data_IF_164200333078
#
_entry.id   IF_164200333078
#
_cell.length_a   1.000
_cell.length_b   1.000
_cell.length_c   1.000
_cell.angle_alpha   90.00
_cell.angle_beta   90.00
_cell.angle_gamma   90.00
#
_symmetry.space_group_name_H-M   'P 1'
#
loop_
_entity.id
_entity.type
_entity.pdbx_description
1 polymer ?
#
# COMPACT_ATOMS: atom_id res chain seq x y z
N UNK A 1 -6.68 1.26 9.41
CA UNK A 1 -5.54 1.03 8.61
C UNK A 1 -4.83 0.13 9.11
N UNK A 2 -3.88 -0.93 9.02
CA UNK A 2 -3.46 -2.20 8.90
C UNK A 2 -2.23 -1.49 8.19
N UNK A 3 -1.21 -1.88 9.22
CA UNK A 3 0.30 -2.35 8.18
C UNK A 3 1.05 -3.28 9.01
N UNK A 4 2.25 -3.72 8.29
CA UNK A 4 3.55 -4.33 9.33
C UNK A 4 4.59 -4.00 9.14
N UNK A 5 5.19 -4.12 9.84
CA UNK A 5 6.94 -4.36 9.24
C UNK A 5 7.63 -5.26 8.62
N UNK A 6 8.15 -5.43 7.47
CA UNK A 6 8.69 -6.41 6.76
C UNK A 6 10.20 -6.46 6.39
N UNK A 7 10.62 -7.52 6.25
CA UNK A 7 12.21 -7.41 5.56
C UNK A 7 12.12 -7.31 4.26
N UNK A 8 12.70 -6.49 3.49
CA UNK A 8 13.16 -6.97 1.78
C UNK A 8 14.07 -7.53 1.81
N UNK A 9 14.37 -8.69 1.25
CA UNK A 9 15.21 -9.50 0.89
C UNK A 9 16.22 -8.88 -0.26
N UNK A 10 15.55 -7.49 -1.04
CA UNK A 10 16.07 -7.52 -2.39
C UNK A 10 16.78 -5.92 -1.89
N UNK A 11 16.40 -5.08 -0.85
CA UNK A 11 17.12 -4.16 0.01
C UNK A 11 17.96 -4.45 0.81
N UNK A 12 17.93 -5.76 1.37
CA UNK A 12 19.00 -5.96 2.52
C UNK A 12 18.11 -4.95 3.91
N UNK A 13 16.86 -4.30 4.12
CA UNK A 13 16.22 -3.22 5.21
C UNK A 13 14.99 -3.67 5.01
N UNK A 14 14.46 -3.06 6.49
CA UNK A 14 12.81 -3.11 6.06
C UNK A 14 12.26 -1.82 5.89
N UNK A 15 11.10 -2.23 5.40
CA UNK A 15 9.91 -1.64 5.23
C UNK A 15 9.16 -1.79 5.97
N UNK A 16 7.99 -0.70 5.95
CA UNK A 16 6.42 -0.87 6.17
C UNK A 16 5.26 -1.32 5.22
N UNK A 17 4.85 -2.55 5.48
CA UNK A 17 3.99 -2.82 4.47
C UNK A 17 2.55 -2.13 4.88
N UNK A 18 1.81 -1.17 4.16
CA UNK A 18 0.70 -0.71 4.34
C UNK A 18 -0.54 -1.99 3.86
N UNK A 19 -1.34 -2.46 4.59
CA UNK A 19 -1.96 -3.35 4.01
C UNK A 19 -3.40 -2.82 3.38
N UNK A 20 -4.24 -2.22 4.23
CA UNK A 20 -5.39 -1.98 4.32
C UNK A 20 -5.57 -0.03 4.88
N UNK A 21 -5.79 0.95 3.77
CA UNK A 21 -6.08 1.93 3.55
C UNK A 21 -8.10 2.40 3.34
N UNK A 22 -8.85 2.27 4.53
CA UNK A 22 -9.96 2.79 4.44
C UNK A 22 -11.00 4.11 4.64
N UNK A 23 -11.29 4.48 3.68
CA UNK A 23 -11.99 6.06 3.91
C UNK A 23 -13.09 5.89 3.93
N UNK A 24 -14.79 5.94 4.66
CA UNK A 24 -16.17 5.66 4.73
C UNK A 24 -16.18 7.12 3.65
N UNK A 25 -17.46 6.54 2.93
CA UNK A 25 -17.82 7.60 1.56
C UNK A 25 -18.15 8.67 1.98
N UNK A 26 -18.76 9.22 3.02
CA UNK A 26 -18.95 10.42 3.48
C UNK A 26 -17.96 11.11 4.03
N UNK A 27 -17.03 10.77 4.15
CA UNK A 27 -15.17 11.46 4.57
C UNK A 27 -14.70 10.83 3.61
N UNK A 28 -14.94 11.03 2.58
CA UNK A 28 -14.15 11.38 1.53
C UNK A 28 -14.05 12.75 0.75
N UNK A 29 -12.91 12.96 0.02
CA UNK A 29 -12.63 14.25 -0.72
C UNK A 29 -12.25 15.78 0.45
N UNK A 30 -12.83 15.14 1.91
CA UNK A 30 -11.99 16.25 2.56
C UNK A 30 -11.09 15.82 3.41
N UNK A 31 -9.54 15.21 2.45
CA UNK A 31 -8.67 14.55 3.07
C UNK A 31 -8.23 14.08 3.85
N UNK A 32 -9.20 13.30 4.27
CA UNK A 32 -9.04 12.22 5.11
C UNK A 32 -8.00 11.24 4.62
N UNK A 33 -8.06 10.47 3.73
CA UNK A 33 -7.31 9.79 3.61
C UNK A 33 -5.64 10.74 3.32
N UNK A 34 -5.42 11.76 3.30
CA UNK A 34 -4.33 12.46 3.27
C UNK A 34 -3.57 12.37 4.40
N UNK A 35 -4.04 12.72 5.75
CA UNK A 35 -4.75 12.65 7.05
C UNK A 35 -3.92 11.46 7.42
N UNK A 36 -4.91 10.37 7.16
CA UNK A 36 -3.78 9.10 7.33
C UNK A 36 -2.72 8.61 6.95
N UNK A 37 -2.29 8.90 5.70
CA UNK A 37 -1.46 8.36 5.04
C UNK A 37 -0.14 9.30 5.75
N UNK A 38 -0.55 10.68 6.06
CA UNK A 38 0.65 11.01 6.69
C UNK A 38 0.93 10.33 8.52
N UNK A 39 -0.24 9.78 9.33
CA UNK A 39 0.09 9.05 10.02
C UNK A 39 0.95 7.79 9.70
N UNK A 40 0.89 7.38 8.71
CA UNK A 40 1.56 5.95 7.88
C UNK A 40 2.79 6.47 8.34
N UNK A 41 3.14 7.70 7.15
CA UNK A 41 4.55 8.01 7.58
C UNK A 41 5.75 8.24 8.70
N UNK A 42 4.88 8.95 9.52
CA UNK A 42 5.09 9.24 10.91
C UNK A 42 5.13 7.77 12.06
N UNK A 43 4.47 6.61 11.62
CA UNK A 43 4.57 5.20 11.81
C UNK A 43 5.80 4.83 11.45
N UNK A 44 6.08 4.64 10.32
CA UNK A 44 6.81 4.60 8.67
C UNK A 44 8.51 4.68 9.83
N UNK A 45 8.44 5.71 10.50
CA UNK A 45 9.98 6.13 11.36
C UNK A 45 11.12 6.15 9.83
N UNK A 46 11.07 6.85 9.05
CA UNK A 46 12.05 7.07 8.03
C UNK A 46 11.89 5.82 7.05
N UNK A 47 11.60 4.52 6.92
CA UNK A 47 11.43 3.27 6.28
C UNK A 47 10.39 3.49 5.07
N UNK A 48 10.36 2.94 4.07
CA UNK A 48 10.07 2.66 3.02
C UNK A 48 8.46 2.38 3.27
N UNK A 49 7.34 2.96 2.82
CA UNK A 49 6.13 2.41 2.79
C UNK A 49 5.91 1.90 1.91
N UNK A 50 5.38 0.67 1.34
CA UNK A 50 4.55 -0.02 0.53
C UNK A 50 3.23 -0.70 0.42
N UNK A 51 2.70 -0.28 -0.44
CA UNK A 51 1.12 -0.62 -0.85
C UNK A 51 0.64 -0.51 -1.92
N UNK A 52 -0.38 -2.18 -2.45
CA UNK A 52 -0.55 -1.92 -3.68
C UNK A 52 -2.06 -1.03 -3.89
N UNK A 53 -1.85 -0.57 -5.35
CA UNK A 53 -2.86 -0.35 -5.96
C UNK A 53 -3.71 -0.27 -7.36
N UNK A 54 -4.93 -1.10 -7.38
CA UNK A 54 -5.38 -1.59 -8.75
C UNK A 54 -4.71 -1.04 -10.06
N UNK A 55 -4.25 -1.23 -10.79
CA UNK A 55 -3.70 -0.41 -12.18
C UNK A 55 -5.30 0.05 -12.52
N UNK A 56 -6.37 -0.23 -12.32
CA UNK A 56 -7.61 0.30 -12.99
C UNK A 56 -8.17 1.66 -12.34
N UNK A 57 -7.99 1.78 -11.29
CA UNK A 57 -7.70 2.56 -9.79
C UNK A 57 -7.03 4.12 -10.14
N UNK A 58 -7.74 4.73 -11.34
CA UNK A 58 -6.88 5.81 -11.46
C UNK A 58 -6.99 7.07 -10.30
N UNK A 59 -8.13 6.83 -10.08
CA UNK A 59 -8.35 8.06 -8.61
C UNK A 59 -7.34 8.12 -7.61
N UNK A 60 -7.02 6.47 -7.00
CA UNK A 60 -6.32 6.46 -6.00
C UNK A 60 -4.50 6.54 -6.37
N UNK A 61 -4.06 6.20 -7.78
CA UNK A 61 -3.19 6.73 -8.28
C UNK A 61 -2.60 8.01 -8.37
N UNK A 62 -3.57 8.51 -8.88
CA UNK A 62 -3.57 10.44 -9.30
C UNK A 62 -3.30 11.00 -7.06
N UNK A 63 -3.93 9.92 -6.16
CA UNK A 63 -4.27 10.72 -5.17
C UNK A 63 -2.79 10.61 -4.73
N UNK A 64 -2.17 9.31 -4.53
CA UNK A 64 -1.08 8.88 -4.50
C UNK A 64 0.53 9.29 -4.92
N UNK A 65 0.29 9.61 -5.88
CA UNK A 65 1.18 10.99 -6.55
C UNK A 65 1.61 11.96 -6.08
N UNK A 66 -0.20 12.28 -5.59
CA UNK A 66 0.15 14.02 -5.12
C UNK A 66 0.45 13.78 -4.01
N UNK A 67 0.47 12.95 -2.79
CA UNK A 67 1.10 12.70 -1.97
C UNK A 67 2.85 12.39 -1.83
N UNK A 68 3.34 12.51 -2.91
CA UNK A 68 4.53 11.84 -3.34
C UNK A 68 4.90 10.77 -3.32
N UNK A 69 3.71 9.69 -3.72
CA UNK A 69 4.47 8.18 -3.66
C UNK A 69 4.72 7.94 -5.37
N UNK A 70 5.84 7.32 -5.98
CA UNK A 70 6.48 7.11 -6.88
C UNK A 70 5.41 5.54 -7.30
N UNK A 71 4.98 5.51 -8.40
CA UNK A 71 4.00 4.27 -8.94
C UNK A 71 4.98 3.56 -9.85
N UNK A 72 5.25 2.55 -9.26
CA UNK A 72 5.98 1.35 -9.98
C UNK A 72 5.19 0.51 -10.60
N UNK A 73 4.77 0.00 -11.81
CA UNK A 73 3.87 -1.33 -12.26
C UNK A 73 4.82 -2.56 -11.96
N UNK A 74 3.81 -3.40 -11.23
CA UNK A 74 4.31 -4.76 -10.79
C UNK A 74 3.25 -5.74 -11.31
N UNK A 75 3.19 -6.79 -12.22
CA UNK A 75 2.75 -8.30 -12.11
C UNK A 75 2.46 -9.05 -10.53
N UNK A 76 1.51 -9.79 -10.67
CA UNK A 76 0.55 -10.23 -9.39
C UNK A 76 0.58 -11.20 -10.40
N UNK A 77 1.81 -12.72 -9.63
CA UNK A 77 1.68 -14.25 -10.21
C UNK A 77 0.75 -14.99 -9.01
N UNK A 78 -0.10 -15.09 -9.76
CA UNK A 78 -1.13 -16.02 -8.62
C UNK A 78 -1.31 -17.77 -9.13
N UNK A 79 -1.05 -18.62 -8.64
CA UNK A 79 -0.68 -20.20 -8.84
C UNK A 79 -1.85 -21.02 -7.91
N UNK A 80 -2.40 -21.16 -8.37
CA UNK A 80 -3.29 -22.22 -7.49
C UNK A 80 -2.92 -23.65 -7.86
N UNK A 81 -2.41 -24.22 -6.58
CA UNK A 81 -1.85 -26.04 -7.10
C UNK A 81 -3.24 -26.57 -6.49
N UNK A 82 -3.53 -27.42 -7.43
CA UNK A 82 -4.74 -28.09 -6.85
C UNK A 82 -4.10 -29.15 -5.70
N UNK A 83 -5.28 -29.36 -4.93
CA UNK A 83 -4.46 -30.31 -3.77
C UNK A 83 -4.03 -31.75 -4.55
N UNK A 84 -3.15 -32.76 -4.03
CA UNK A 84 -2.98 -33.70 -4.65
C UNK A 84 -3.78 -35.18 -4.09
N UNK A 85 -4.21 -35.96 -5.22
CA UNK A 85 -5.15 -36.74 -4.65
C UNK A 85 -4.67 -37.43 -2.99
N UNK A 86 -6.14 -37.40 -2.61
CA UNK A 86 -6.02 -37.85 -1.13
C UNK A 86 -5.37 -39.01 -0.76
#
# INVERSE_FOLDING_TARGET
MSWLVRVSLWSGGDYLALDDLFVADGERGDGAGERLMRAVAEAAAGRVIRWEVAAANVAAQRFYQRIGAELIPKLICRWQVAPGPR
#
